data_IF_322952950740
#
_entry.id   IF_322952950740
#
_cell.length_a   1.000
_cell.length_b   1.000
_cell.length_c   1.000
_cell.angle_alpha   90.00
_cell.angle_beta   90.00
_cell.angle_gamma   90.00
#
_symmetry.space_group_name_H-M   'P 1'
#
loop_
_entity.id
_entity.type
_entity.pdbx_description
1 polymer ?
#
# COMPACT_ATOMS: atom_id res chain seq x y z
N UNK A 1 -6.17 33.26 -6.44
CA UNK A 1 -5.05 32.92 -7.83
C UNK A 1 -5.22 31.60 -8.21
N UNK A 2 -5.00 31.74 -9.50
CA UNK A 2 -4.57 30.64 -10.68
C UNK A 2 -4.21 29.34 -10.24
N UNK A 3 -4.33 28.26 -10.91
CA UNK A 3 -3.58 27.47 -11.03
C UNK A 3 -2.41 27.25 -11.91
N UNK A 4 -1.14 26.79 -11.32
CA UNK A 4 -0.23 27.42 -11.96
C UNK A 4 0.87 25.69 -12.37
N UNK A 5 1.25 25.55 -13.69
CA UNK A 5 1.77 24.10 -14.24
C UNK A 5 2.99 24.46 -14.37
N UNK A 6 4.08 23.87 -13.61
CA UNK A 6 5.41 23.32 -13.84
C UNK A 6 6.00 21.88 -14.31
N UNK A 7 7.26 22.00 -15.11
CA UNK A 7 8.08 20.96 -15.01
C UNK A 7 8.55 20.43 -14.27
N UNK A 8 8.90 18.81 -14.48
CA UNK A 8 9.63 18.19 -12.80
C UNK A 8 9.78 16.77 -13.40
N UNK A 9 10.87 16.35 -12.53
CA UNK A 9 11.01 15.09 -12.85
C UNK A 9 10.69 14.29 -11.56
N UNK A 10 10.09 12.96 -11.77
CA UNK A 10 9.42 12.05 -10.67
C UNK A 10 10.96 11.36 -10.02
N UNK A 11 11.52 11.57 -9.10
CA UNK A 11 12.58 10.72 -8.29
C UNK A 11 12.26 9.42 -7.69
N UNK A 12 10.68 9.22 -7.62
CA UNK A 12 10.16 8.57 -6.41
C UNK A 12 8.55 8.51 -6.15
N UNK A 13 8.09 7.41 -5.85
CA UNK A 13 6.83 7.19 -6.08
C UNK A 13 6.52 6.46 -4.51
N UNK A 14 5.50 7.08 -3.81
CA UNK A 14 4.93 6.13 -2.42
C UNK A 14 3.56 5.49 -2.98
N UNK A 15 3.25 4.33 -2.73
CA UNK A 15 1.38 3.91 -3.50
C UNK A 15 1.31 2.62 -2.30
N UNK A 16 -0.03 3.11 -1.93
CA UNK A 16 -1.00 2.30 -1.22
C UNK A 16 -1.43 1.22 -1.78
N UNK A 17 -1.24 -0.08 -1.96
CA UNK A 17 -1.50 -0.99 -2.62
C UNK A 17 -2.61 -1.60 -2.42
N UNK A 18 -3.06 -1.10 -0.82
CA UNK A 18 -4.54 -2.07 -0.27
C UNK A 18 -4.43 -3.34 -0.13
N UNK A 19 -5.10 -4.22 -0.36
CA UNK A 19 -5.19 -5.96 -0.60
C UNK A 19 -5.01 -6.52 -1.49
N UNK A 20 -4.46 -5.90 -2.48
CA UNK A 20 -4.53 -5.73 -3.84
C UNK A 20 -3.52 -7.50 -4.64
N UNK A 21 -2.57 -7.39 -3.73
CA UNK A 21 -1.74 -9.27 -3.76
C UNK A 21 -2.06 -9.45 -2.56
N UNK A 22 -2.16 -9.24 -1.79
CA UNK A 22 -2.42 -9.85 -0.49
C UNK A 22 -3.84 -10.68 -0.86
N UNK A 23 -4.71 -10.67 -1.28
CA UNK A 23 -5.96 -11.05 -1.46
C UNK A 23 -5.70 -12.32 -2.09
N UNK A 24 -5.01 -12.02 -3.47
CA UNK A 24 -4.51 -13.17 -4.38
C UNK A 24 -3.86 -14.12 -3.73
N UNK A 25 -2.49 -13.55 -3.24
CA UNK A 25 -1.52 -14.37 -2.81
C UNK A 25 -1.58 -14.87 -1.81
N UNK A 26 -2.72 -14.91 -1.01
CA UNK A 26 -3.30 -15.40 0.35
C UNK A 26 -2.62 -14.92 1.40
N UNK A 27 -1.85 -13.88 1.54
CA UNK A 27 -1.30 -13.29 2.43
C UNK A 27 -1.89 -12.64 3.39
N UNK A 28 -2.15 -13.48 4.73
CA UNK A 28 -3.33 -13.03 5.78
C UNK A 28 -2.23 -13.32 7.05
N UNK A 29 -2.77 -12.49 7.81
CA UNK A 29 -2.84 -12.27 8.98
C UNK A 29 -3.65 -12.79 9.87
N UNK A 30 -3.75 -13.30 11.43
CA UNK A 30 -4.75 -13.26 12.90
C UNK A 30 -4.74 -11.95 13.40
N UNK A 31 -5.74 -11.27 13.65
CA UNK A 31 -5.17 -9.99 14.36
C UNK A 31 -5.72 -10.59 15.37
N UNK A 32 -5.45 -9.71 16.58
CA UNK A 32 -5.42 -9.86 17.62
C UNK A 32 -6.73 -9.55 18.63
N UNK A 33 -7.99 -9.46 17.84
CA UNK A 33 -9.12 -8.86 18.37
C UNK A 33 -10.21 -10.02 19.15
N UNK A 34 -9.87 -9.86 20.03
CA UNK A 34 -10.93 -10.70 21.30
C UNK A 34 -11.85 -10.92 20.24
N UNK A 35 -13.10 -9.93 19.67
CA UNK A 35 -14.59 -10.47 19.06
C UNK A 35 -14.38 -11.27 18.28
N UNK A 36 -12.87 -11.43 17.64
CA UNK A 36 -13.26 -12.19 16.13
C UNK A 36 -11.87 -13.08 16.28
N UNK A 37 -11.71 -14.49 17.34
CA UNK A 37 -10.75 -14.89 17.71
C UNK A 37 -10.55 -16.11 16.31
N UNK A 38 -9.10 -16.21 15.71
CA UNK A 38 -8.37 -16.85 14.70
C UNK A 38 -9.25 -16.32 13.16
N UNK A 39 -9.86 -15.62 12.81
CA UNK A 39 -9.84 -14.74 11.80
C UNK A 39 -8.97 -14.74 10.95
N UNK A 40 -9.09 -14.56 9.56
CA UNK A 40 -7.90 -14.75 8.76
C UNK A 40 -8.32 -13.47 8.14
N UNK A 41 -7.34 -12.47 7.87
CA UNK A 41 -7.57 -10.80 7.33
C UNK A 41 -6.07 -10.86 6.35
N UNK A 42 -6.95 -10.28 4.89
CA UNK A 42 -5.44 -9.96 4.31
C UNK A 42 -4.61 -8.90 4.45
N UNK A 43 -3.38 -8.53 4.67
CA UNK A 43 -2.56 -7.85 4.44
C UNK A 43 -2.74 -6.44 4.00
N UNK A 44 -2.96 -5.06 4.47
CA UNK A 44 -2.82 -3.99 3.63
C UNK A 44 -1.26 -3.90 3.81
N UNK A 45 -1.04 -2.98 2.03
CA UNK A 45 0.19 -3.20 1.85
C UNK A 45 0.28 -1.85 1.00
N UNK A 46 1.96 -1.38 1.21
CA UNK A 46 2.29 -0.24 0.66
C UNK A 46 3.29 -0.59 -0.25
N UNK A 47 3.97 0.42 -1.37
CA UNK A 47 5.20 0.20 -1.92
C UNK A 47 5.77 1.70 -1.66
N UNK A 48 7.09 1.35 -2.14
CA UNK A 48 7.71 2.48 -1.49
C UNK A 48 9.24 2.61 -3.26
N UNK A 49 8.87 3.61 -4.25
CA UNK A 49 10.09 3.48 -5.07
C UNK A 49 11.27 4.49 -5.02
N UNK A 50 12.11 4.31 -6.18
CA UNK A 50 13.30 5.40 -5.50
C UNK A 50 14.27 4.67 -6.77
N UNK A 51 14.12 6.28 -7.94
CA UNK A 51 15.56 5.97 -8.78
C UNK A 51 16.37 6.64 -8.82
N UNK A 52 17.61 5.87 -8.25
CA UNK A 52 18.78 5.88 -8.24
C UNK A 52 19.76 5.80 -9.28
N UNK A 53 18.98 5.86 -10.09
CA UNK A 53 20.03 5.81 -11.53
C UNK A 53 19.45 6.41 -12.72
#
# INVERSE_FOLDING_TARGET
MPLTSSRAIEVGHTFLLGTKYSSILKAEFTPEDPSTPGERRPMQMGCYGLGLS
#
